data_IF_819485117431
#
_entry.id   IF_819485117431
#
_cell.length_a   1.000
_cell.length_b   1.000
_cell.length_c   1.000
_cell.angle_alpha   90.00
_cell.angle_beta   90.00
_cell.angle_gamma   90.00
#
_symmetry.space_group_name_H-M   'P 1'
#
loop_
_entity.id
_entity.type
_entity.pdbx_description
1 polymer ?
#
# COMPACT_ATOMS: atom_id res chain seq x y z
N UNK A 1 12.03 -0.95 27.21
CA UNK A 1 11.99 -2.39 27.40
C UNK A 1 11.83 -2.37 25.85
N UNK A 2 12.48 -3.76 25.19
CA UNK A 2 12.30 -4.22 23.62
C UNK A 2 10.91 -5.12 23.79
N UNK A 3 10.35 -4.96 22.83
CA UNK A 3 9.11 -5.26 22.62
C UNK A 3 9.04 -6.65 21.40
N UNK A 4 8.93 -7.50 22.09
CA UNK A 4 9.11 -8.73 21.05
C UNK A 4 8.02 -8.69 20.67
N UNK A 5 8.36 -8.49 18.81
CA UNK A 5 7.49 -8.55 17.94
C UNK A 5 7.33 -10.07 17.60
N UNK A 6 5.40 -10.51 17.14
CA UNK A 6 5.68 -11.90 16.47
C UNK A 6 6.04 -11.88 15.11
N UNK A 7 5.55 -10.35 15.04
CA UNK A 7 5.63 -10.35 13.31
C UNK A 7 5.51 -9.06 12.75
N UNK A 8 6.24 -8.85 11.66
CA UNK A 8 6.50 -7.27 10.97
C UNK A 8 5.66 -7.57 9.54
N UNK A 9 5.46 -5.70 9.44
CA UNK A 9 4.58 -5.36 8.44
C UNK A 9 5.68 -3.96 7.37
N UNK A 10 5.82 -4.64 6.32
CA UNK A 10 6.63 -3.71 5.60
C UNK A 10 5.31 -2.44 4.92
N UNK A 11 5.31 -1.35 5.61
CA UNK A 11 4.34 -0.06 4.93
C UNK A 11 4.96 0.80 3.87
N UNK A 12 4.70 0.81 2.83
CA UNK A 12 4.73 1.35 1.65
C UNK A 12 4.03 2.92 1.75
N UNK A 13 4.25 3.96 2.03
CA UNK A 13 3.13 5.38 2.09
C UNK A 13 3.62 6.15 1.07
N UNK A 14 2.85 6.74 0.65
CA UNK A 14 3.13 8.14 -0.47
C UNK A 14 3.61 9.45 0.76
N UNK A 15 4.76 10.35 0.21
CA UNK A 15 5.21 11.18 1.26
C UNK A 15 4.29 12.26 2.14
N UNK A 16 3.13 12.53 1.45
CA UNK A 16 1.90 13.64 1.45
C UNK A 16 1.06 12.87 2.42
N UNK A 17 0.81 11.45 2.54
CA UNK A 17 -0.12 10.95 3.68
C UNK A 17 0.53 10.83 4.54
N UNK A 18 0.01 11.59 5.97
CA UNK A 18 0.09 11.78 7.08
C UNK A 18 -0.51 10.88 8.03
N UNK A 19 -1.76 10.28 7.74
CA UNK A 19 -2.77 9.66 8.42
C UNK A 19 -2.43 7.85 7.89
N UNK A 20 -2.44 7.46 7.07
CA UNK A 20 -1.62 6.46 7.06
C UNK A 20 -1.19 5.29 8.42
N UNK A 21 0.17 6.30 8.70
CA UNK A 21 1.15 5.50 9.26
C UNK A 21 0.80 5.46 10.90
N UNK A 22 -0.01 6.41 10.92
CA UNK A 22 -0.95 6.75 12.06
C UNK A 22 -1.79 5.82 12.83
N UNK A 23 -2.70 5.31 11.23
CA UNK A 23 -4.03 4.43 11.44
C UNK A 23 -3.23 2.94 11.70
N UNK A 24 -2.47 2.85 10.97
CA UNK A 24 -1.92 1.36 10.96
C UNK A 24 -0.79 1.06 12.52
N UNK A 25 -0.59 2.03 12.92
CA UNK A 25 -0.07 2.06 14.50
C UNK A 25 -1.02 1.81 15.48
N UNK A 26 -2.26 2.65 15.08
CA UNK A 26 -3.51 2.54 16.09
C UNK A 26 -4.25 1.59 16.21
N UNK A 27 -4.54 0.64 15.18
CA UNK A 27 -5.04 -0.46 14.62
C UNK A 27 -4.55 -1.98 14.68
N UNK A 28 -3.11 -1.68 14.91
CA UNK A 28 -1.76 -3.08 14.42
C UNK A 28 -2.54 -3.37 16.07
N UNK A 29 -2.35 -4.86 16.17
CA UNK A 29 -2.09 -5.54 17.82
C UNK A 29 -0.49 -5.04 17.96
N UNK A 30 -0.15 -5.17 19.51
CA UNK A 30 1.15 -4.33 20.06
C UNK A 30 1.89 -5.23 19.55
N UNK A 31 1.72 -6.46 19.23
CA UNK A 31 2.79 -7.71 18.75
C UNK A 31 3.32 -7.37 17.41
N UNK A 32 2.60 -6.48 16.76
CA UNK A 32 2.97 -6.86 15.22
C UNK A 32 3.66 -5.36 14.88
N UNK A 33 4.73 -5.77 14.90
CA UNK A 33 6.14 -4.43 14.52
C UNK A 33 5.25 -3.39 12.87
N UNK A 34 5.53 -2.86 12.68
CA UNK A 34 4.98 -1.80 11.41
C UNK A 34 6.35 -0.66 11.00
N UNK A 35 7.42 -1.23 10.19
CA UNK A 35 8.23 -0.71 9.80
C UNK A 35 7.55 0.24 8.32
N UNK A 36 8.12 0.87 8.13
CA UNK A 36 7.35 2.09 6.77
C UNK A 36 8.42 2.58 5.89
N UNK A 37 7.83 2.34 4.80
CA UNK A 37 9.26 3.32 4.09
C UNK A 37 8.18 4.22 3.43
N UNK A 38 8.52 6.04 2.97
CA UNK A 38 7.78 6.52 2.29
C UNK A 38 7.88 7.27 0.46
N UNK A 39 7.48 6.94 0.08
CA UNK A 39 7.86 6.97 -1.48
C UNK A 39 7.23 8.79 -2.06
N UNK A 40 8.18 9.24 -2.61
CA UNK A 40 8.13 10.68 -3.13
C UNK A 40 6.45 10.83 -3.76
N UNK A 41 5.57 11.99 -3.38
CA UNK A 41 4.80 11.91 -4.22
C UNK A 41 4.09 13.11 -3.87
N UNK A 42 4.32 14.20 -4.77
CA UNK A 42 4.39 15.75 -4.36
C UNK A 42 3.07 15.77 -5.41
N UNK A 43 2.22 15.22 -6.28
CA UNK A 43 1.66 15.98 -7.04
C UNK A 43 0.68 14.54 -7.37
N UNK A 44 -0.43 14.38 -7.48
CA UNK A 44 -1.21 13.06 -8.48
C UNK A 44 -1.55 13.63 -9.78
N UNK A 45 -0.88 13.02 -10.50
CA UNK A 45 -1.59 12.78 -12.79
C UNK A 45 -1.21 11.51 -12.89
N UNK A 46 -1.86 10.96 -13.56
CA UNK A 46 -1.39 9.94 -14.50
C UNK A 46 0.09 9.54 -14.57
N UNK A 47 0.98 11.23 -15.04
CA UNK A 47 2.54 10.53 -15.15
C UNK A 47 3.42 10.31 -13.85
N UNK A 48 3.01 10.65 -12.55
CA UNK A 48 3.09 10.63 -11.26
C UNK A 48 2.85 8.78 -10.76
N UNK A 49 1.85 8.50 -11.24
CA UNK A 49 1.51 7.52 -11.17
C UNK A 49 2.46 6.67 -11.73
N UNK A 50 2.32 6.43 -12.72
CA UNK A 50 3.79 5.57 -13.75
C UNK A 50 4.94 6.14 -12.83
N UNK A 51 5.34 6.81 -12.70
CA UNK A 51 6.60 7.42 -12.47
C UNK A 51 6.82 6.27 -10.58
N UNK A 52 5.91 6.25 -10.20
CA UNK A 52 6.08 5.63 -8.73
C UNK A 52 6.00 4.35 -8.54
N UNK A 53 5.83 3.72 -9.79
CA UNK A 53 5.61 1.82 -9.27
C UNK A 53 7.36 1.52 -9.04
N UNK A 54 8.83 2.50 -10.30
CA UNK A 54 9.65 1.60 -9.98
C UNK A 54 10.93 2.60 -8.46
N UNK A 55 9.50 3.49 -7.62
CA UNK A 55 9.95 4.12 -6.19
C UNK A 55 9.05 3.22 -5.18
N UNK A 56 7.92 2.45 -5.37
CA UNK A 56 7.42 1.33 -4.75
C UNK A 56 8.11 0.40 -4.54
N UNK A 57 8.95 -0.28 -6.18
CA UNK A 57 9.29 -1.62 -6.00
C UNK A 57 11.26 -0.96 -4.88
N UNK A 58 11.68 0.20 -4.95
CA UNK A 58 12.72 0.42 -5.02
C UNK A 58 12.53 0.34 -2.98
N UNK A 59 11.29 1.01 -2.73
CA UNK A 59 10.97 0.88 -1.24
C UNK A 59 10.67 -0.47 -0.68
N UNK A 60 10.19 -1.22 -1.01
CA UNK A 60 9.50 -2.91 -1.18
C UNK A 60 11.07 -3.23 -0.55
N UNK A 61 12.30 -3.43 -1.58
CA UNK A 61 13.55 -3.75 -1.47
C UNK A 61 14.00 -3.77 -0.18
N UNK A 62 14.15 -2.09 0.32
CA UNK A 62 14.90 -1.31 1.25
C UNK A 62 13.79 -1.51 2.90
N UNK A 63 12.62 -2.24 2.39
CA UNK A 63 11.66 -2.37 3.62
C UNK A 63 12.09 -4.01 3.73
N UNK A 64 12.78 -4.82 3.22
CA UNK A 64 13.31 -6.21 3.79
C UNK A 64 14.48 -6.35 4.66
N UNK A 65 14.88 -5.02 4.54
CA UNK A 65 15.83 -4.86 5.82
C UNK A 65 15.47 -5.51 7.14
N UNK A 66 14.04 -5.26 7.15
CA UNK A 66 13.01 -5.07 8.32
C UNK A 66 12.91 -6.55 8.74
N UNK A 67 13.30 -7.51 7.70
CA UNK A 67 12.38 -8.88 7.38
C UNK A 67 10.95 -9.17 7.66
N UNK A 68 10.14 -8.10 6.84
CA UNK A 68 8.55 -8.44 7.05
C UNK A 68 8.17 -9.46 6.61
N UNK A 69 7.18 -9.94 7.18
CA UNK A 69 6.06 -11.12 6.88
C UNK A 69 5.60 -11.30 5.61
N UNK A 70 4.73 -9.75 5.57
CA UNK A 70 3.97 -8.80 4.39
C UNK A 70 4.40 -7.75 3.95
N UNK A 71 4.54 -7.50 2.64
CA UNK A 71 4.45 -6.02 2.24
C UNK A 71 2.78 -5.47 1.83
N UNK A 72 3.43 -4.18 2.32
CA UNK A 72 1.66 -3.56 2.05
C UNK A 72 2.02 -2.13 1.35
N UNK A 73 1.81 -2.28 0.31
CA UNK A 73 1.26 -0.56 -0.64
C UNK A 73 0.12 -0.03 -0.11
N UNK A 74 -0.06 1.27 0.40
CA UNK A 74 -1.37 1.78 1.05
C UNK A 74 -1.80 3.10 0.10
N UNK A 75 -1.35 3.31 -1.35
CA UNK A 75 -1.82 4.02 -1.90
C UNK A 75 -3.07 3.35 -2.58
N UNK A 76 -4.50 3.77 -2.60
CA UNK A 76 -5.63 3.51 -3.11
C UNK A 76 -5.30 3.66 -4.95
N UNK A 77 -4.96 4.96 -5.14
CA UNK A 77 -5.18 5.81 -6.44
C UNK A 77 -3.56 4.59 -6.67
N UNK A 78 -2.48 4.59 -6.57
CA UNK A 78 -2.06 3.45 -6.96
C UNK A 78 -2.57 2.15 -7.49
N UNK A 79 -2.92 1.44 -6.91
CA UNK A 79 -4.18 0.30 -6.68
C UNK A 79 -4.48 0.74 -8.01
N UNK A 80 -5.85 1.47 -8.25
CA UNK A 80 -6.95 1.89 -8.79
C UNK A 80 -5.73 1.54 -10.67
N UNK A 81 -5.03 1.92 -10.40
CA UNK A 81 -3.97 2.30 -11.91
C UNK A 81 -2.96 1.35 -11.93
N UNK A 82 -2.50 0.20 -11.99
CA UNK A 82 -1.75 -0.48 -11.75
C UNK A 82 -1.81 -1.68 -10.68
N UNK A 83 -2.66 -2.27 -9.70
CA UNK A 83 -2.69 -2.97 -8.34
C UNK A 83 -2.05 -4.37 -9.27
N UNK A 84 -2.53 -5.24 -9.79
CA UNK A 84 -1.42 -6.86 -10.19
C UNK A 84 -0.26 -6.16 -10.74
N UNK A 85 -0.38 -5.55 -11.31
CA UNK A 85 1.21 -5.03 -11.69
C UNK A 85 2.61 -5.09 -10.59
N UNK A 86 1.49 -3.87 -10.14
CA UNK A 86 1.97 -3.48 -8.54
C UNK A 86 2.62 -4.53 -7.63
N UNK A 87 1.88 -5.89 -7.46
CA UNK A 87 1.63 -6.54 -6.48
C UNK A 87 2.59 -7.65 -6.61
N UNK A 88 2.55 -7.88 -7.96
CA UNK A 88 3.25 -8.47 -8.74
C UNK A 88 4.72 -8.47 -8.97
N UNK A 89 5.19 -7.09 -9.35
CA UNK A 89 6.66 -6.45 -9.28
C UNK A 89 7.03 -6.95 -7.92
N UNK A 90 6.26 -6.45 -7.05
CA UNK A 90 6.85 -6.04 -5.48
C UNK A 90 7.23 -7.39 -5.29
N UNK A 91 6.09 -8.88 -5.39
CA UNK A 91 6.47 -9.96 -4.89
C UNK A 91 7.62 -10.59 -5.60
N UNK A 92 7.76 -10.43 -7.04
CA UNK A 92 8.46 -10.89 -7.43
C UNK A 92 10.29 -10.35 -7.13
N UNK A 93 10.26 -9.35 -6.93
CA UNK A 93 11.30 -8.72 -6.38
C UNK A 93 11.86 -8.51 -5.36
N UNK A 94 10.90 -8.73 -4.57
CA UNK A 94 11.76 -9.06 -3.02
C UNK A 94 11.07 -11.13 -2.18
N UNK A 95 10.49 -11.73 -2.92
CA UNK A 95 10.14 -12.85 -2.66
C UNK A 95 8.66 -12.99 -0.93
N UNK A 96 8.57 -11.74 -1.03
CA UNK A 96 7.75 -11.59 -0.31
C UNK A 96 5.97 -10.86 -0.19
N UNK A 97 4.96 -11.87 0.13
CA UNK A 97 3.30 -11.74 -0.11
C UNK A 97 3.41 -10.00 -0.09
N UNK A 98 2.60 -9.28 -0.98
CA UNK A 98 2.26 -7.97 -1.09
C UNK A 98 0.91 -8.10 -1.15
N UNK A 99 -0.01 -6.82 -0.40
CA UNK A 99 -1.07 -6.53 -0.10
C UNK A 99 -1.41 -5.22 -0.58
N UNK A 100 -2.24 -4.63 -1.88
CA UNK A 100 -2.69 -3.33 -1.48
C UNK A 100 -3.91 -3.03 -1.15
N UNK A 101 -4.06 -1.76 -0.96
CA UNK A 101 -5.33 -0.96 -0.57
C UNK A 101 -6.41 -1.79 -1.28
N UNK A 102 -6.13 -1.59 -2.72
CA UNK A 102 -7.88 -2.07 -3.84
C UNK A 102 -7.97 -3.35 -3.16
N UNK A 103 -6.52 -4.15 -3.66
CA UNK A 103 -6.73 -5.82 -3.31
C UNK A 103 -7.50 -6.28 -1.84
N UNK A 104 -6.94 -5.39 -0.83
CA UNK A 104 -8.03 -5.41 0.31
C UNK A 104 -9.30 -5.20 0.44
N UNK A 105 -9.29 -3.47 -0.46
CA UNK A 105 -11.03 -3.46 -0.06
C UNK A 105 -11.64 -4.23 -0.66
N UNK A 106 -11.43 -4.61 -2.50
CA UNK A 106 -12.59 -5.92 -3.31
C UNK A 106 -12.45 -6.41 -2.29
N UNK A 107 -11.80 -7.81 -1.94
CA UNK A 107 -11.09 -8.82 -0.60
C UNK A 107 -12.80 -8.59 0.37
N UNK A 108 -12.57 -7.36 1.24
CA UNK A 108 -13.48 -7.02 2.39
C UNK A 108 -14.81 -6.66 1.19
N UNK A 109 -15.34 -6.75 0.51
CA UNK A 109 -16.76 -6.16 -0.24
C UNK A 109 -17.02 -7.36 -1.09
N UNK A 110 -16.03 -8.20 -1.36
CA UNK A 110 -16.69 -9.55 -2.09
C UNK A 110 -17.11 -10.80 -0.57
N UNK A 111 -16.21 -10.54 0.61
CA UNK A 111 -16.81 -11.15 1.99
C UNK A 111 -18.13 -10.42 2.63
N UNK A 112 -18.37 -9.29 2.26
CA UNK A 112 -19.48 -8.68 2.92
C UNK A 112 -20.65 -8.75 1.79
N UNK A 113 -20.52 -9.64 0.92
CA UNK A 113 -21.85 -9.76 -0.21
C UNK A 113 -21.93 -8.23 -1.06
N UNK A 114 -21.04 -7.97 -1.28
CA UNK A 114 -21.60 -6.11 -1.55
C UNK A 114 -20.85 -6.08 -2.88
N UNK A 115 -21.84 -6.28 -3.98
CA UNK A 115 -21.38 -5.99 -5.41
C UNK A 115 -21.95 -4.81 -5.93
N UNK A 116 -22.77 -3.78 -5.85
CA UNK A 116 -23.41 -2.42 -5.94
C UNK A 116 -22.80 -1.51 -4.71
N UNK A 117 -22.21 -0.88 -5.76
CA UNK A 117 -20.85 0.16 -4.75
C UNK A 117 -21.30 1.61 -5.68
N UNK A 118 -21.43 2.62 -4.80
CA UNK A 118 -21.98 4.34 -5.08
C UNK A 118 -20.03 4.77 -4.68
N UNK A 119 -19.23 5.04 -5.92
CA UNK A 119 -17.98 5.93 -5.63
C UNK A 119 -17.61 7.07 -5.59
N UNK A 120 -17.77 7.61 -4.72
CA UNK A 120 -16.97 8.91 -4.24
C UNK A 120 -15.46 9.28 -4.70
N UNK A 121 -15.04 9.86 -5.07
CA UNK A 121 -13.72 10.46 -5.21
C UNK A 121 -13.19 11.95 -5.24
N UNK A 122 -12.03 12.30 -4.91
CA UNK A 122 -12.01 13.62 -4.75
C UNK A 122 -10.91 13.96 -6.08
N UNK A 123 -10.76 13.42 -7.11
CA UNK A 123 -9.93 13.04 -8.17
C UNK A 123 -10.42 13.68 -9.25
N UNK A 124 -9.98 14.35 -10.50
CA UNK A 124 -10.23 14.91 -11.42
C UNK A 124 -10.78 13.94 -12.31
N UNK A 125 -11.40 14.14 -13.09
CA UNK A 125 -11.96 13.19 -14.57
C UNK A 125 -11.09 12.06 -14.64
N UNK A 126 -9.77 12.45 -15.30
CA UNK A 126 -8.64 11.75 -16.07
C UNK A 126 -8.38 10.32 -15.06
N UNK A 127 -8.42 10.86 -13.43
CA UNK A 127 -7.97 9.39 -12.72
C UNK A 127 -9.39 9.04 -12.14
N UNK A 128 -10.51 9.38 -12.59
CA UNK A 128 -11.72 8.57 -12.41
C UNK A 128 -12.19 7.35 -13.59
N UNK A 129 -11.81 7.75 -14.26
CA UNK A 129 -11.43 6.46 -15.40
C UNK A 129 -10.38 5.75 -15.96
N UNK A 130 -9.79 5.61 -15.27
CA UNK A 130 -8.40 4.34 -14.67
C UNK A 130 -9.46 3.28 -14.37
#
# INVERSE_FOLDING_TARGET
MYHHYVKTVGLIVPSSDVNIEAAYHQFMPEEIAVATNRISLNRLSVQTLEELLPHTEQAAVDLCHAEPDVLISSSLTLGCFRDAMLQNCVEQRTGIPCVTSLLALVNLLNRCGKHRLAVLTPYQEELNIL
#
